data_IF_039518121159
#
_entry.id   IF_039518121159
#
_cell.length_a   1.000
_cell.length_b   1.000
_cell.length_c   1.000
_cell.angle_alpha   90.00
_cell.angle_beta   90.00
_cell.angle_gamma   90.00
#
_symmetry.space_group_name_H-M   'P 1'
#
loop_
_entity.id
_entity.type
_entity.pdbx_description
1 polymer ?
#
# COMPACT_ATOMS: atom_id res chain seq x y z
N UNK A 1 5.48 35.95 -10.74
CA UNK A 1 4.78 34.86 -11.25
C UNK A 1 5.39 33.76 -9.81
N UNK A 2 4.62 33.43 -9.10
CA UNK A 2 4.48 32.57 -7.79
C UNK A 2 4.27 31.12 -8.34
N UNK A 3 5.45 30.28 -8.37
CA UNK A 3 5.53 28.99 -8.37
C UNK A 3 5.27 28.28 -6.90
N UNK A 4 3.31 27.92 -6.92
CA UNK A 4 2.85 26.83 -5.58
C UNK A 4 3.59 25.38 -5.78
N UNK A 5 3.90 25.10 -5.13
CA UNK A 5 4.77 24.06 -5.09
C UNK A 5 3.68 22.80 -4.26
N UNK A 6 3.36 21.88 -4.87
CA UNK A 6 2.19 21.34 -4.50
C UNK A 6 3.09 19.85 -2.98
N UNK A 7 3.18 19.66 -2.39
CA UNK A 7 3.43 19.16 -1.41
C UNK A 7 2.97 17.48 -0.93
N UNK A 8 3.05 16.22 -1.49
CA UNK A 8 2.37 15.13 -1.42
C UNK A 8 2.77 14.57 -0.21
N UNK A 9 2.22 14.57 1.19
CA UNK A 9 2.18 14.17 2.00
C UNK A 9 2.50 12.75 2.36
N UNK A 10 4.10 11.97 2.72
CA UNK A 10 4.00 11.02 2.86
C UNK A 10 3.79 10.21 3.51
N UNK A 11 2.32 9.44 3.91
CA UNK A 11 1.86 8.88 4.65
C UNK A 11 1.73 7.05 4.49
N UNK A 12 2.82 6.52 5.06
CA UNK A 12 2.92 5.23 5.43
C UNK A 12 1.89 4.21 4.25
N UNK A 13 2.56 3.73 3.02
CA UNK A 13 2.76 2.32 2.85
C UNK A 13 1.28 1.24 2.73
N UNK A 14 -0.06 2.12 2.61
CA UNK A 14 -1.01 1.39 2.01
C UNK A 14 -1.70 1.89 0.87
N UNK A 15 -1.89 1.01 0.31
CA UNK A 15 -2.39 1.55 -1.41
C UNK A 15 -3.95 1.16 -0.94
N UNK A 16 -4.39 1.90 -0.22
CA UNK A 16 -5.82 2.55 -0.88
C UNK A 16 -6.07 3.40 -1.83
N UNK A 17 -5.84 2.72 -2.86
CA UNK A 17 -6.79 3.56 -4.04
C UNK A 17 -7.32 4.26 -3.95
N UNK A 18 -7.78 5.44 -3.27
CA UNK A 18 -8.52 6.14 -3.46
C UNK A 18 -8.65 7.27 -4.59
N UNK A 19 -8.84 6.26 -6.40
CA UNK A 19 -8.20 7.48 -7.18
C UNK A 19 -9.76 8.34 -7.33
N UNK A 20 -9.50 9.15 -6.58
CA UNK A 20 -10.66 10.53 -7.17
C UNK A 20 -9.41 11.39 -7.83
N UNK A 21 -9.16 10.98 -9.05
CA UNK A 21 -8.30 11.93 -9.85
C UNK A 21 -8.68 11.84 -11.52
N UNK A 22 -9.52 12.33 -11.65
CA UNK A 22 -10.15 12.72 -13.42
C UNK A 22 -8.57 13.69 -13.92
N UNK A 23 -8.11 13.07 -15.07
CA UNK A 23 -7.64 13.61 -16.14
C UNK A 23 -5.88 13.74 -16.07
N UNK A 24 -5.00 12.39 -16.42
CA UNK A 24 -3.67 12.49 -17.08
C UNK A 24 -3.70 11.24 -17.60
N UNK A 25 -4.18 11.37 -19.48
CA UNK A 25 -3.96 10.68 -19.84
C UNK A 25 -2.98 10.44 -21.33
N UNK A 26 -1.80 9.73 -20.60
CA UNK A 26 -1.30 9.27 -21.74
C UNK A 26 0.29 8.26 -21.59
N UNK A 27 0.72 8.66 -19.78
CA UNK A 27 2.33 8.01 -19.60
C UNK A 27 1.24 6.77 -18.41
N UNK A 28 0.13 7.01 -18.09
CA UNK A 28 -0.20 5.29 -17.17
C UNK A 28 -0.13 3.99 -17.95
N UNK A 29 -0.15 4.28 -19.24
CA UNK A 29 -0.42 2.73 -19.87
C UNK A 29 1.10 2.43 -19.48
N UNK A 30 1.92 3.01 -19.83
CA UNK A 30 3.38 1.89 -19.64
C UNK A 30 4.02 1.52 -18.21
N UNK A 31 3.14 2.35 -17.19
CA UNK A 31 3.40 1.98 -15.83
C UNK A 31 2.17 0.78 -14.99
N UNK A 32 1.12 0.92 -15.59
CA UNK A 32 0.43 -0.28 -15.47
C UNK A 32 1.00 -1.57 -15.82
N UNK A 33 1.62 -1.59 -17.32
CA UNK A 33 2.16 -2.93 -17.79
C UNK A 33 3.38 -3.13 -17.17
N UNK A 34 4.08 -2.57 -16.43
CA UNK A 34 5.17 -3.44 -15.40
C UNK A 34 4.60 -3.61 -14.28
N UNK A 35 3.44 -2.83 -13.81
CA UNK A 35 2.96 -3.54 -12.56
C UNK A 35 2.51 -5.05 -12.83
N UNK A 36 1.83 -4.66 -14.15
CA UNK A 36 1.20 -6.41 -14.26
C UNK A 36 2.16 -7.26 -14.60
N UNK A 37 3.21 -6.82 -15.78
CA UNK A 37 4.31 -7.67 -15.25
C UNK A 37 5.07 -7.99 -14.10
N UNK A 38 4.68 -7.23 -13.60
CA UNK A 38 5.59 -7.90 -11.46
C UNK A 38 4.81 -8.64 -10.80
N UNK A 39 3.47 -8.60 -11.16
CA UNK A 39 2.33 -9.53 -10.33
C UNK A 39 2.62 -10.72 -11.16
N UNK A 40 2.45 -10.70 -12.34
CA UNK A 40 3.03 -12.18 -12.93
C UNK A 40 4.19 -12.85 -12.78
N UNK A 41 5.14 -12.09 -13.02
CA UNK A 41 6.29 -12.72 -12.36
C UNK A 41 6.68 -13.42 -10.97
N UNK A 42 5.59 -12.82 -10.05
CA UNK A 42 5.35 -13.62 -8.47
C UNK A 42 4.46 -14.72 -8.76
N UNK A 43 4.01 -15.04 -9.77
CA UNK A 43 3.60 -16.75 -10.11
C UNK A 43 5.06 -17.65 -10.03
N UNK A 44 6.33 -17.07 -10.41
CA UNK A 44 7.42 -18.14 -10.22
C UNK A 44 8.26 -18.03 -8.73
N UNK A 45 7.25 -17.39 -7.86
CA UNK A 45 7.86 -17.83 -6.45
C UNK A 45 7.37 -19.47 -6.12
N UNK A 46 8.78 -19.90 -6.18
CA UNK A 46 8.73 -21.55 -6.17
C UNK A 46 7.97 -22.33 -4.57
N UNK A 47 8.25 -21.19 -3.28
CA UNK A 47 7.34 -21.79 -2.47
C UNK A 47 7.14 -20.21 -1.79
N UNK A 48 5.67 -19.59 -2.10
CA UNK A 48 5.20 -18.71 -1.13
C UNK A 48 4.90 -18.57 0.05
N UNK A 49 5.15 -20.00 0.66
CA UNK A 49 4.76 -19.90 2.21
C UNK A 49 6.43 -20.17 2.40
N UNK A 50 7.35 -20.30 2.40
CA UNK A 50 8.79 -20.19 3.04
C UNK A 50 8.90 -19.19 3.79
N UNK A 51 8.94 -19.52 4.81
CA UNK A 51 10.04 -18.02 5.53
C UNK A 51 11.12 -17.79 5.69
N UNK A 52 11.35 -16.15 4.99
CA UNK A 52 12.63 -15.87 4.46
C UNK A 52 13.31 -14.79 5.45
N UNK A 53 12.62 -14.25 6.70
CA UNK A 53 13.31 -13.58 7.63
C UNK A 53 12.14 -13.60 8.70
N UNK A 54 12.32 -12.88 9.66
CA UNK A 54 11.36 -12.59 10.83
C UNK A 54 11.50 -11.75 11.10
N UNK A 55 10.25 -10.88 12.26
CA UNK A 55 10.67 -8.98 12.54
C UNK A 55 9.83 -9.91 13.96
N UNK A 56 10.24 -9.39 14.97
CA UNK A 56 9.81 -9.17 16.26
C UNK A 56 9.32 -11.09 16.64
N UNK A 57 10.09 -12.01 16.23
CA UNK A 57 9.64 -12.82 16.19
C UNK A 57 8.26 -13.70 15.05
N UNK A 58 7.85 -12.64 14.74
CA UNK A 58 6.96 -13.26 13.59
C UNK A 58 7.58 -13.60 12.33
N UNK A 59 7.17 -14.33 11.52
CA UNK A 59 7.85 -14.95 10.34
C UNK A 59 7.19 -13.64 9.31
N UNK A 60 8.03 -13.62 8.45
CA UNK A 60 7.49 -12.85 7.41
C UNK A 60 7.69 -14.13 6.03
N UNK A 61 6.83 -14.02 5.13
CA UNK A 61 6.68 -15.19 4.38
C UNK A 61 7.26 -14.39 2.96
N UNK A 62 7.62 -15.41 1.76
CA UNK A 62 8.13 -14.99 0.38
C UNK A 62 7.55 -14.69 -0.56
N UNK A 63 6.03 -14.76 -0.25
CA UNK A 63 5.22 -13.92 -1.11
C UNK A 63 4.80 -12.05 -0.47
N UNK A 64 4.88 -12.31 1.11
CA UNK A 64 5.01 -10.88 1.47
C UNK A 64 6.16 -9.86 1.13
N UNK A 65 7.39 -10.75 1.20
CA UNK A 65 8.65 -9.63 1.08
C UNK A 65 8.63 -9.56 -0.87
N UNK A 66 8.05 -10.25 -1.34
CA UNK A 66 7.88 -9.98 -3.14
C UNK A 66 7.07 -8.76 -3.22
N UNK A 67 5.69 -8.84 -2.79
CA UNK A 67 4.54 -7.89 -2.46
C UNK A 67 4.85 -6.78 -2.34
N UNK A 68 6.09 -6.89 -1.08
CA UNK A 68 6.92 -5.41 -0.63
C UNK A 68 7.51 -5.04 -1.79
N UNK A 69 8.29 -6.04 -2.16
CA UNK A 69 9.26 -5.44 -2.94
C UNK A 69 9.16 -5.02 -4.44
N UNK A 70 8.02 -5.39 -5.13
CA UNK A 70 7.15 -4.68 -6.27
C UNK A 70 6.55 -3.57 -5.97
N UNK A 71 5.87 -3.60 -4.73
CA UNK A 71 5.75 -2.08 -4.37
C UNK A 71 6.50 -0.81 -4.23
N UNK A 72 7.56 -1.15 -3.42
CA UNK A 72 8.41 -0.16 -3.60
C UNK A 72 9.72 0.10 -4.55
N UNK A 73 9.85 -0.67 -5.88
CA UNK A 73 9.89 -0.87 -7.28
C UNK A 73 9.00 0.04 -7.20
N UNK A 74 7.80 -0.12 -7.33
CA UNK A 74 7.17 0.90 -8.44
C UNK A 74 7.27 2.29 -7.75
N UNK A 75 6.51 2.39 -6.56
CA UNK A 75 6.85 3.55 -5.86
C UNK A 75 8.31 4.55 -6.18
N UNK A 76 9.24 4.00 -6.27
CA UNK A 76 10.72 4.41 -6.77
C UNK A 76 10.40 4.84 -8.12
N UNK A 77 9.90 4.01 -9.04
CA UNK A 77 9.65 4.86 -10.56
C UNK A 77 9.08 5.99 -10.89
N UNK A 78 7.58 5.86 -10.13
CA UNK A 78 7.10 7.09 -9.96
C UNK A 78 7.93 8.16 -9.08
N UNK A 79 7.91 7.93 -8.46
CA UNK A 79 9.07 9.35 -8.10
C UNK A 79 10.33 9.60 -8.54
N UNK A 80 10.73 8.69 -9.81
CA UNK A 80 12.26 8.70 -9.87
C UNK A 80 13.48 8.65 -9.33
N UNK A 81 12.99 7.49 -7.73
CA UNK A 81 14.18 7.10 -7.33
C UNK A 81 14.63 6.03 -7.24
N UNK A 82 16.02 5.75 -6.72
CA UNK A 82 16.79 4.83 -6.57
C UNK A 82 15.57 3.66 -6.47
N UNK A 83 16.18 2.40 -6.95
CA UNK A 83 14.92 1.10 -6.84
C UNK A 83 15.48 0.24 -4.95
N UNK A 84 14.37 0.18 -4.52
CA UNK A 84 14.78 -0.68 -3.41
C UNK A 84 16.42 -1.75 -3.45
N UNK A 85 16.49 -1.63 -2.11
CA UNK A 85 17.90 -2.72 -1.72
C UNK A 85 17.02 -4.29 -0.51
N UNK A 86 17.22 -4.97 -1.27
CA UNK A 86 16.35 -6.27 0.03
C UNK A 86 16.28 -5.17 1.47
N UNK A 87 17.32 -4.78 1.92
CA UNK A 87 17.34 -3.97 3.05
C UNK A 87 16.64 -3.29 3.26
N UNK A 88 16.00 -2.26 1.87
CA UNK A 88 14.89 -0.96 2.08
C UNK A 88 13.59 -1.98 2.42
N UNK A 89 13.27 -2.96 1.70
CA UNK A 89 12.23 -4.07 1.74
C UNK A 89 11.51 -4.80 2.97
N UNK A 90 13.01 -5.18 3.30
CA UNK A 90 12.90 -5.64 5.08
C UNK A 90 12.80 -4.03 5.97
N UNK A 91 13.14 -3.52 6.01
CA UNK A 91 12.81 -2.31 7.18
C UNK A 91 11.45 -1.88 6.84
N UNK A 92 10.76 -1.70 5.18
CA UNK A 92 9.57 -1.32 4.93
C UNK A 92 8.50 -2.58 6.08
N UNK A 93 9.23 -3.70 5.73
CA UNK A 93 7.97 -4.83 6.14
C UNK A 93 8.13 -4.63 8.02
N UNK A 94 9.28 -4.45 8.29
CA UNK A 94 10.09 -4.25 9.71
C UNK A 94 8.68 -3.67 10.66
N UNK A 95 9.09 -1.84 9.83
CA UNK A 95 8.74 -0.79 10.28
C UNK A 95 6.69 -0.86 10.54
N UNK A 96 6.25 -1.67 9.42
CA UNK A 96 4.60 -1.75 9.28
C UNK A 96 3.92 -2.66 10.04
N UNK A 97 5.52 -4.11 10.99
CA UNK A 97 4.65 -4.57 11.52
C UNK A 97 4.99 -4.16 12.74
N UNK A 98 6.09 -3.00 13.27
CA UNK A 98 6.10 -2.10 14.32
C UNK A 98 4.87 -1.26 14.80
N UNK A 99 4.21 -1.02 13.05
CA UNK A 99 3.23 -0.09 13.54
C UNK A 99 1.83 -0.79 13.85
N UNK A 100 2.03 -1.46 13.46
CA UNK A 100 0.78 -2.77 14.00
C UNK A 100 0.25 -3.08 15.15
N UNK A 101 1.74 -3.58 15.62
CA UNK A 101 1.66 -3.77 16.99
C UNK A 101 1.00 -2.71 18.32
N UNK A 102 2.37 -1.66 17.83
CA UNK A 102 1.74 -0.37 18.44
C UNK A 102 0.17 -0.12 18.33
N UNK A 103 -0.19 -0.10 16.95
CA UNK A 103 -1.73 -0.29 17.02
C UNK A 103 -2.47 -0.81 18.13
N UNK A 104 -2.45 -2.43 17.68
CA UNK A 104 -3.11 -3.28 18.91
C UNK A 104 -2.55 -3.04 20.06
N UNK A 105 -1.52 -2.06 20.44
CA UNK A 105 -1.16 -1.93 22.12
C UNK A 105 -2.22 -1.02 22.00
N UNK A 106 -2.89 0.27 21.33
CA UNK A 106 -3.22 1.25 21.69
C UNK A 106 -5.05 0.74 21.39
N UNK A 107 -4.74 -0.41 21.59
CA UNK A 107 -6.91 -0.62 21.35
C UNK A 107 -7.24 -0.36 20.55
N UNK A 108 -6.24 0.25 18.83
CA UNK A 108 -6.54 0.32 17.55
C UNK A 108 -7.23 -0.62 16.05
N UNK A 109 -7.15 -1.63 17.24
CA UNK A 109 -7.49 -3.02 16.18
C UNK A 109 -8.88 -2.62 15.31
N UNK A 110 -8.70 -3.09 13.92
CA UNK A 110 -9.94 -3.28 13.51
C UNK A 110 -10.75 -4.36 13.90
N UNK A 111 -11.90 -4.20 14.10
CA UNK A 111 -13.19 -5.08 14.21
C UNK A 111 -13.07 -6.14 12.92
N UNK A 112 -13.62 -7.64 13.22
CA UNK A 112 -14.00 -8.19 12.16
C UNK A 112 -15.14 -8.05 11.23
N UNK A 113 -16.00 -7.43 11.90
CA UNK A 113 -17.28 -6.53 11.36
C UNK A 113 -16.63 -5.54 10.49
N UNK A 114 -15.80 -4.39 10.92
CA UNK A 114 -15.16 -2.95 9.97
C UNK A 114 -13.94 -3.66 8.86
N UNK A 115 -13.51 -4.64 9.19
CA UNK A 115 -12.60 -5.56 7.78
C UNK A 115 -13.65 -6.00 6.63
N UNK A 116 -14.76 -6.65 7.29
CA UNK A 116 -15.63 -7.30 6.30
C UNK A 116 -16.56 -6.12 5.85
N UNK A 117 -17.03 -5.07 6.15
CA UNK A 117 -17.49 -4.04 5.73
C UNK A 117 -16.52 -3.51 4.60
N UNK A 118 -15.31 -3.18 4.88
CA UNK A 118 -14.12 -2.49 4.14
C UNK A 118 -14.00 -3.36 3.16
N UNK A 119 -13.73 -4.73 3.17
CA UNK A 119 -14.03 -6.09 2.55
C UNK A 119 -14.71 -5.62 0.67
N UNK A 120 -16.13 -6.07 1.32
CA UNK A 120 -17.68 -5.68 0.88
C UNK A 120 -17.42 -4.20 -0.02
N UNK A 121 -16.64 -2.90 0.18
CA UNK A 121 -16.39 -1.75 -0.01
C UNK A 121 -15.38 -2.00 -1.53
N UNK A 122 -14.77 -2.44 -1.26
CA UNK A 122 -13.17 -2.54 -2.01
C UNK A 122 -13.60 -3.36 -2.85
N UNK A 123 -14.65 -4.68 -2.59
CA UNK A 123 -15.18 -5.34 -3.75
C UNK A 123 -16.36 -4.87 -4.80
N UNK A 124 -16.96 -3.86 -3.78
CA UNK A 124 -18.33 -3.04 -4.99
C UNK A 124 -17.49 -1.68 -5.97
N UNK A 125 -16.42 -1.34 -5.41
CA UNK A 125 -15.89 0.01 -5.72
C UNK A 125 -14.96 -0.82 -7.14
N UNK A 126 -14.33 -1.69 -7.10
CA UNK A 126 -13.77 -2.72 -8.11
C UNK A 126 -14.62 -3.39 -9.33
N UNK A 127 -16.02 -3.27 -8.99
CA UNK A 127 -17.29 -3.91 -9.98
C UNK A 127 -17.45 -2.85 -10.70
N UNK A 128 -17.51 -1.91 -9.61
CA UNK A 128 -17.68 0.08 -10.47
C UNK A 128 -16.96 0.33 -11.19
N UNK A 129 -15.63 -0.11 -11.25
CA UNK A 129 -14.52 0.91 -12.04
C UNK A 129 -15.05 0.55 -13.98
N UNK A 130 -14.31 1.44 -14.51
CA UNK A 130 -13.91 1.37 -15.84
C UNK A 130 -13.41 -0.05 -16.31
N UNK A 131 -14.28 -0.58 -17.11
CA UNK A 131 -13.71 -1.86 -17.63
C UNK A 131 -11.81 -1.48 -18.15
N UNK A 132 -11.53 -0.84 -18.57
CA UNK A 132 -10.03 0.12 -18.91
C UNK A 132 -9.46 1.00 -17.48
N UNK A 133 -10.26 0.73 -16.72
CA UNK A 133 -8.89 1.30 -15.08
C UNK A 133 -7.91 -0.03 -15.11
N UNK A 134 -7.01 1.15 -14.57
CA UNK A 134 -5.47 0.58 -13.95
C UNK A 134 -6.18 -0.18 -13.23
N UNK A 135 -6.68 0.41 -12.36
CA UNK A 135 -6.74 -0.28 -10.98
C UNK A 135 -7.55 -2.00 -10.89
N UNK A 136 -8.43 -1.66 -12.26
CA UNK A 136 -9.12 -3.23 -12.66
C UNK A 136 -8.42 -3.71 -12.75
N UNK A 137 -7.76 -3.39 -14.16
CA UNK A 137 -6.93 -4.57 -14.83
C UNK A 137 -5.63 -5.23 -13.97
N UNK A 138 -5.30 -4.50 -12.32
CA UNK A 138 -4.07 -4.58 -11.50
C UNK A 138 -4.69 -6.13 -10.80
N UNK A 139 -5.89 -5.72 -10.28
CA UNK A 139 -6.78 -6.02 -9.46
C UNK A 139 -7.15 -7.86 -10.21
N UNK A 140 -6.93 -7.69 -11.19
CA UNK A 140 -7.65 -8.77 -12.47
C UNK A 140 -6.38 -9.77 -12.33
N UNK A 141 -5.26 -8.78 -12.78
CA UNK A 141 -4.52 -9.83 -12.99
C UNK A 141 -3.62 -10.58 -11.58
N UNK A 142 -4.12 -9.79 -10.19
CA UNK A 142 -3.32 -10.70 -9.58
C UNK A 142 -4.52 -11.64 -8.84
N UNK A 143 -5.89 -11.47 -9.09
CA UNK A 143 -6.46 -12.42 -9.03
C UNK A 143 -5.97 -14.15 -9.85
N UNK A 144 -6.03 -13.59 -11.09
CA UNK A 144 -5.47 -14.14 -12.10
C UNK A 144 -3.89 -14.92 -12.02
N UNK A 145 -3.61 -14.12 -11.15
CA UNK A 145 -1.81 -14.21 -10.71
C UNK A 145 -1.87 -15.34 -9.88
N UNK A 146 -3.12 -15.63 -8.67
CA UNK A 146 -3.51 -16.65 -7.56
C UNK A 146 -3.65 -17.69 -8.18
N UNK A 147 -4.32 -17.64 -9.46
CA UNK A 147 -5.37 -19.05 -9.77
C UNK A 147 -6.63 -19.69 -8.91
N UNK A 148 -7.36 -18.01 -7.85
CA UNK A 148 -8.60 -18.23 -7.02
C UNK A 148 -9.62 -17.56 -7.91
N UNK A 149 -10.52 -18.18 -7.46
CA UNK A 149 -11.71 -17.20 -8.04
C UNK A 149 -11.66 -15.68 -7.14
N UNK A 150 -12.87 -14.85 -7.50
CA UNK A 150 -12.74 -13.76 -7.40
C UNK A 150 -13.11 -13.67 -5.39
N UNK A 151 -13.73 -14.82 -4.97
CA UNK A 151 -14.41 -14.71 -4.35
C UNK A 151 -13.43 -15.44 -3.01
N UNK A 152 -12.78 -15.95 -3.17
CA UNK A 152 -11.52 -16.39 -2.83
C UNK A 152 -10.73 -15.56 -2.36
N UNK A 153 -10.03 -14.87 -3.37
CA UNK A 153 -9.86 -13.74 -3.49
C UNK A 153 -9.60 -12.98 -2.51
N UNK A 154 -11.34 -12.32 -2.73
CA UNK A 154 -11.79 -11.23 -1.29
C UNK A 154 -11.65 -11.58 -0.10
N UNK A 155 -12.15 -13.19 0.05
CA UNK A 155 -11.88 -13.67 1.48
C UNK A 155 -10.24 -13.64 2.07
N UNK A 156 -9.22 -13.78 0.90
CA UNK A 156 -8.14 -13.78 1.62
C UNK A 156 -7.31 -12.74 1.41
N UNK A 157 -7.97 -11.52 1.72
CA UNK A 157 -7.17 -10.50 1.82
C UNK A 157 -7.79 -9.83 2.84
N UNK A 158 -8.71 -10.67 3.69
CA UNK A 158 -9.23 -9.69 5.10
C UNK A 158 -8.43 -9.88 5.91
N UNK A 159 -7.18 -10.84 6.08
CA UNK A 159 -5.95 -10.03 7.17
C UNK A 159 -5.14 -9.32 6.58
N UNK A 160 -4.85 -9.07 5.56
CA UNK A 160 -4.43 -7.79 4.98
C UNK A 160 -4.76 -6.61 5.26
N UNK A 161 -6.56 -6.60 5.24
CA UNK A 161 -7.09 -5.21 5.06
C UNK A 161 -7.34 -5.31 6.95
N UNK A 162 -7.63 -6.06 7.51
CA UNK A 162 -7.45 -5.73 8.63
C UNK A 162 -5.88 -4.92 9.73
N UNK A 163 -4.83 -5.39 8.79
CA UNK A 163 -3.72 -4.86 9.05
C UNK A 163 -3.68 -3.05 8.07
N UNK A 164 -4.45 -3.19 7.38
CA UNK A 164 -4.33 -1.87 6.70
C UNK A 164 -5.38 -1.09 7.84
N UNK A 165 -6.48 -1.12 7.69
CA UNK A 165 -7.28 -0.22 8.98
C UNK A 165 -7.14 0.01 10.39
N UNK A 166 -6.31 -1.21 10.87
CA UNK A 166 -6.10 -0.81 12.21
C UNK A 166 -4.51 -0.02 12.35
N UNK A 167 -3.58 -0.14 10.93
CA UNK A 167 -2.76 1.25 11.03
C UNK A 167 -3.77 2.46 10.17
N UNK A 168 -4.61 2.61 9.46
CA UNK A 168 -5.21 3.53 9.57
C UNK A 168 -6.05 4.17 9.95
N UNK A 169 -6.60 3.84 11.58
CA UNK A 169 -6.71 4.11 12.90
C UNK A 169 -5.56 4.88 13.73
N UNK A 170 -4.20 4.12 13.39
CA UNK A 170 -3.20 4.51 13.97
C UNK A 170 -2.57 6.09 13.58
N UNK A 171 -3.29 6.15 12.41
CA UNK A 171 -2.45 7.42 12.16
C UNK A 171 -3.65 8.47 12.29
N UNK A 172 -4.83 8.33 12.07
CA UNK A 172 -6.11 8.96 12.64
C UNK A 172 -6.16 9.33 14.47
N UNK A 173 -5.35 8.31 14.92
CA UNK A 173 -5.29 8.58 16.14
C UNK A 173 -3.77 10.04 16.52
N UNK A 174 -3.27 9.71 15.80
CA UNK A 174 -1.61 10.26 15.96
C UNK A 174 -2.46 11.79 15.09
N UNK A 175 -2.86 12.04 13.93
CA UNK A 175 -3.16 13.35 13.48
C UNK A 175 -4.18 14.05 14.40
N UNK A 176 -5.48 13.55 15.34
CA UNK A 176 -6.25 13.57 16.15
C UNK A 176 -4.83 14.44 17.52
N UNK A 177 -3.96 13.52 17.92
CA UNK A 177 -3.02 14.37 19.53
C UNK A 177 -2.18 15.65 18.41
N UNK A 178 -2.11 15.69 16.94
CA UNK A 178 -0.69 17.34 16.94
C UNK A 178 -1.67 17.99 16.58
N UNK A 179 -3.11 18.10 16.70
CA UNK A 179 -4.28 19.13 16.24
C UNK A 179 -4.08 18.79 14.88
N UNK A 180 -4.99 20.21 14.33
CA UNK A 180 -4.96 20.44 13.03
C UNK A 180 -3.34 20.92 12.36
N UNK A 181 -2.70 20.18 10.97
CA UNK A 181 -1.64 20.48 10.93
C UNK A 181 -2.08 21.63 9.89
N UNK A 182 -1.22 22.85 10.64
CA UNK A 182 -1.23 24.36 10.32
C UNK A 182 -0.29 24.54 9.08
N UNK A 183 -0.75 24.30 7.82
CA UNK A 183 0.54 23.98 6.56
C UNK A 183 0.83 25.56 6.02
N UNK A 184 0.21 26.30 6.53
CA UNK A 184 0.29 27.65 6.50
C UNK A 184 1.62 28.25 7.55
N UNK A 185 2.08 27.61 8.61
CA UNK A 185 2.97 27.99 8.54
C UNK A 185 4.65 27.52 8.47
N UNK A 186 5.40 28.36 7.92
CA UNK A 186 6.07 28.02 7.03
C UNK A 186 7.37 27.52 8.33
N UNK A 187 7.47 27.35 9.67
CA UNK A 187 8.09 26.80 10.68
C UNK A 187 8.00 25.65 11.25
N UNK A 188 7.00 25.29 10.71
CA UNK A 188 6.53 24.02 10.71
C UNK A 188 6.85 22.95 9.71
N UNK A 189 7.55 23.64 8.52
CA UNK A 189 8.16 22.95 7.44
C UNK A 189 9.47 23.11 7.35
N UNK A 190 10.37 22.87 7.80
CA UNK A 190 11.89 23.04 7.73
C UNK A 190 12.45 22.48 6.01
N UNK A 191 12.68 23.08 5.40
CA UNK A 191 13.00 22.90 4.22
C UNK A 191 14.20 21.97 4.37
N UNK A 192 14.53 20.81 4.36
CA UNK A 192 15.71 20.75 4.69
C UNK A 192 16.31 20.39 3.06
N UNK A 193 17.16 21.38 2.56
CA UNK A 193 18.09 21.24 1.47
C UNK A 193 18.96 20.51 1.13
N UNK A 194 18.42 19.23 0.77
CA UNK A 194 19.61 18.58 -0.22
C UNK A 194 20.42 19.33 -0.79
N UNK A 195 21.82 19.26 -0.49
CA UNK A 195 22.91 19.33 -1.31
C UNK A 195 23.32 18.94 -2.64
#
# INVERSE_FOLDING_TARGET
MKKRAYFIALSLGLLVVSVSFTGIFADENKQVTSLVKMVNDNKLIKDPDKVVFKVNGKPVLAREFVKEKNLLIYLAKINGSAFPSEHDVINSLAKREALYQKAVELGLEATDNEVREFVKQQRSKFEEYDPNATGKELIEAEIKATGLTADEYWERTIPEYKKILTLSKLSDYYLKQLGPLNLENPNNVEKIKYF
#
